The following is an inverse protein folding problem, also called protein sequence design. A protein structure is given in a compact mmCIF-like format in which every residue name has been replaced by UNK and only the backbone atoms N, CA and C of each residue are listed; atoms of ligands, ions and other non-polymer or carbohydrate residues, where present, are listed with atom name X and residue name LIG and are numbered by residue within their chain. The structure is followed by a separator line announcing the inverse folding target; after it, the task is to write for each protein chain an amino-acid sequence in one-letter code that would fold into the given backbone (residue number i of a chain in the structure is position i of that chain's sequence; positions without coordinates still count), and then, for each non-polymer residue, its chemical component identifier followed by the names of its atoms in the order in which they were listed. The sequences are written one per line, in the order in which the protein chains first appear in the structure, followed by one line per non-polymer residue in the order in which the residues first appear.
data_IF_049642225301
#
_entry.id   IF_049642225301
#
_cell.length_a   1.000
_cell.length_b   1.000
_cell.length_c   1.000
_cell.angle_alpha   90.00
_cell.angle_beta   90.00
_cell.angle_gamma   90.00
#
_symmetry.space_group_name_H-M   'P 1'
#
loop_
_entity.id
_entity.type
_entity.pdbx_description
1 polymer ?
#
# COMPACT_ATOMS: atom_id res chain seq x y z
N UNK A 1 29.37 29.87 60.29
CA UNK A 1 29.42 30.09 58.82
C UNK A 1 29.01 28.70 58.42
N UNK A 2 28.02 27.60 58.01
CA UNK A 2 26.93 26.71 57.75
C UNK A 2 26.85 26.91 55.89
N UNK A 3 27.71 25.36 55.25
CA UNK A 3 27.27 25.76 54.23
C UNK A 3 26.63 24.57 54.38
N UNK A 4 25.24 24.56 53.10
CA UNK A 4 24.74 23.37 52.93
C UNK A 4 25.10 22.37 51.68
N UNK A 5 25.40 21.32 51.83
CA UNK A 5 25.61 20.56 50.84
C UNK A 5 24.48 20.26 50.37
N UNK A 6 25.23 20.54 48.52
CA UNK A 6 24.17 19.86 47.15
C UNK A 6 24.33 18.47 47.06
N UNK A 7 23.27 17.52 47.22
CA UNK A 7 23.09 16.57 46.75
C UNK A 7 22.67 17.02 45.44
N UNK A 8 23.83 16.46 44.54
CA UNK A 8 23.28 16.14 43.15
C UNK A 8 21.91 15.64 43.05
N UNK A 9 21.11 16.40 42.19
CA UNK A 9 20.06 15.48 41.58
C UNK A 9 20.39 14.24 40.45
N UNK A 10 19.74 13.22 40.55
CA UNK A 10 19.87 12.21 40.06
C UNK A 10 18.98 12.37 38.42
N UNK A 11 19.92 12.97 37.47
CA UNK A 11 18.17 13.27 36.13
C UNK A 11 18.21 12.00 35.73
N UNK A 12 16.73 11.12 35.95
CA UNK A 12 16.71 9.81 35.31
C UNK A 12 16.58 10.78 33.44
N UNK A 13 17.23 10.55 32.88
CA UNK A 13 17.79 10.07 31.48
C UNK A 13 16.23 9.25 30.97
N UNK A 14 15.24 10.15 30.55
CA UNK A 14 14.46 8.89 30.23
C UNK A 14 14.96 8.60 28.78
N UNK A 15 15.22 7.28 28.29
CA UNK A 15 15.42 7.02 27.08
C UNK A 15 14.11 6.60 26.65
N UNK A 16 13.47 7.58 25.80
CA UNK A 16 12.69 7.17 24.78
C UNK A 16 13.29 6.53 23.71
N UNK A 17 12.87 5.23 23.65
CA UNK A 17 12.85 4.07 22.93
C UNK A 17 12.21 4.81 22.06
N UNK A 18 12.88 5.45 20.80
CA UNK A 18 12.31 5.96 19.10
C UNK A 18 11.64 4.72 18.97
N UNK A 19 10.15 4.61 19.08
CA UNK A 19 9.31 3.80 18.18
C UNK A 19 10.21 3.53 17.05
N UNK A 20 10.72 2.19 16.94
CA UNK A 20 10.18 1.72 14.99
C UNK A 20 8.89 2.36 14.29
N UNK A 21 9.02 2.97 13.72
CA UNK A 21 8.18 2.68 12.63
C UNK A 21 8.62 2.43 11.71
N UNK A 22 7.52 0.92 11.66
CA UNK A 22 7.63 0.54 9.84
C UNK A 22 6.65 0.91 8.98
N UNK A 23 7.27 0.45 7.73
CA UNK A 23 5.83 1.07 6.97
C UNK A 23 5.60 -0.35 6.02
N UNK A 24 4.19 -0.41 5.16
CA UNK A 24 3.14 -1.59 4.53
C UNK A 24 3.73 -1.04 2.97
N UNK A 25 3.31 -1.98 2.20
CA UNK A 25 3.51 -1.57 0.52
C UNK A 25 2.34 -2.53 0.31
N UNK A 26 1.38 -1.99 -0.57
CA UNK A 26 0.43 -2.57 -0.75
C UNK A 26 0.03 -2.57 -2.32
N UNK A 27 -1.01 -3.41 -3.22
CA UNK A 27 -1.16 -3.39 -4.24
C UNK A 27 -1.97 -2.44 -4.04
N UNK A 28 -2.90 -2.04 -5.59
CA UNK A 28 -4.38 -1.47 -5.92
C UNK A 28 -4.45 -2.15 -6.14
N UNK A 29 -6.65 -2.08 -6.64
CA UNK A 29 -7.71 -2.98 -6.62
C UNK A 29 -7.72 -2.32 -8.41
N UNK A 30 -8.45 -3.38 -9.33
CA UNK A 30 -8.59 -3.31 -10.46
C UNK A 30 -10.43 -2.39 -10.21
N UNK A 31 -10.71 -3.09 -9.49
CA UNK A 31 -12.31 -2.36 -9.07
C UNK A 31 -12.32 -1.15 -7.79
N UNK A 32 -13.35 -0.29 -8.61
CA UNK A 32 -13.55 1.07 -7.58
C UNK A 32 -14.13 1.46 -7.07
N UNK A 33 -14.46 1.78 -5.63
CA UNK A 33 -16.02 2.23 -5.51
C UNK A 33 -15.88 3.75 -5.82
N UNK A 34 -16.73 4.13 -6.47
CA UNK A 34 -16.88 5.62 -7.39
C UNK A 34 -17.91 6.17 -6.62
N UNK A 35 -18.94 5.29 -6.15
CA UNK A 35 -20.09 5.53 -5.88
C UNK A 35 -20.72 5.97 -4.74
N UNK A 36 -19.91 5.18 -3.72
CA UNK A 36 -20.25 5.73 -1.87
C UNK A 36 -19.63 7.21 -1.60
N UNK A 37 -20.10 7.82 -0.75
CA UNK A 37 -19.19 9.03 -0.82
C UNK A 37 -18.03 8.41 0.71
N UNK A 38 -16.84 9.49 0.76
CA UNK A 38 -16.53 9.05 1.73
C UNK A 38 -16.64 9.10 3.34
N UNK A 39 -16.18 8.45 4.07
CA UNK A 39 -17.16 8.56 5.27
C UNK A 39 -15.91 9.34 6.00
N UNK A 40 -15.02 9.95 5.60
CA UNK A 40 -14.27 11.03 6.65
C UNK A 40 -14.04 12.14 5.79
N UNK A 41 -13.40 13.63 5.87
CA UNK A 41 -13.54 14.80 5.47
C UNK A 41 -12.03 14.90 5.00
N UNK A 42 -10.90 14.31 6.12
CA UNK A 42 -9.48 14.84 5.53
C UNK A 42 -9.43 13.99 4.18
N UNK A 43 -8.37 14.62 3.90
CA UNK A 43 -7.55 14.02 2.55
C UNK A 43 -5.91 14.74 2.53
N UNK A 44 -5.61 13.89 1.86
CA UNK A 44 -4.11 14.56 1.36
C UNK A 44 -4.07 14.82 -0.03
N UNK A 45 -2.85 15.26 -0.66
CA UNK A 45 -2.78 15.09 -2.13
C UNK A 45 -1.27 14.27 -2.60
N UNK A 46 -1.61 13.33 -3.53
CA UNK A 46 -0.52 12.68 -3.80
C UNK A 46 0.83 13.55 -4.05
N UNK A 47 1.97 13.06 -3.83
CA UNK A 47 3.53 12.95 -3.43
C UNK A 47 3.55 13.78 -5.44
N UNK A 48 3.81 12.05 -6.13
CA UNK A 48 4.27 11.89 -7.50
C UNK A 48 2.96 12.52 -8.88
N UNK A 49 1.98 13.25 -8.30
CA UNK A 49 0.52 13.38 -8.90
C UNK A 49 1.04 14.56 -10.21
N UNK A 50 2.20 15.28 -10.37
CA UNK A 50 3.08 15.32 -11.39
C UNK A 50 3.21 14.52 -12.72
N UNK A 51 3.61 13.56 -12.05
CA UNK A 51 4.17 12.24 -12.66
C UNK A 51 2.98 11.58 -13.51
N UNK A 52 1.76 11.78 -12.37
CA UNK A 52 0.45 11.26 -13.14
C UNK A 52 -0.17 12.01 -14.07
N UNK A 53 -0.16 12.81 -13.85
CA UNK A 53 -0.39 13.96 -15.56
C UNK A 53 0.59 13.70 -16.29
N UNK A 54 1.55 13.49 -16.65
CA UNK A 54 2.29 12.81 -17.91
C UNK A 54 2.09 11.89 -18.49
N UNK A 55 1.62 10.61 -17.50
CA UNK A 55 0.97 9.51 -18.37
C UNK A 55 -0.36 9.96 -18.39
N UNK A 56 -1.19 10.61 -17.97
CA UNK A 56 -2.58 10.50 -18.08
C UNK A 56 -2.78 11.53 -19.55
N UNK A 57 -1.94 12.65 -19.81
CA UNK A 57 -1.66 13.11 -21.30
C UNK A 57 -1.99 12.16 -22.00
N UNK A 58 -0.92 10.76 -22.27
CA UNK A 58 -0.56 10.02 -22.66
C UNK A 58 -1.91 8.90 -23.13
N UNK A 59 -2.36 8.73 -22.04
CA UNK A 59 -3.09 7.99 -21.68
C UNK A 59 -4.61 8.31 -22.89
N UNK A 60 -4.69 9.60 -22.66
CA UNK A 60 -5.97 10.30 -23.28
C UNK A 60 -6.17 10.34 -24.72
N UNK A 61 -4.91 9.84 -25.24
CA UNK A 61 -4.55 9.86 -26.62
C UNK A 61 -4.93 8.62 -27.35
N UNK A 62 -5.26 7.53 -26.52
CA UNK A 62 -5.63 6.71 -27.08
C UNK A 62 -6.80 6.05 -26.95
N UNK A 63 -7.60 5.89 -28.32
CA UNK A 63 -8.73 5.50 -28.33
C UNK A 63 -9.31 4.01 -27.52
N UNK A 64 -10.83 3.52 -27.49
CA UNK A 64 -11.25 2.99 -26.95
C UNK A 64 -10.51 1.42 -27.27
N UNK A 65 -10.53 1.50 -28.47
CA UNK A 65 -9.61 0.16 -28.86
C UNK A 65 -8.34 0.16 -28.68
N UNK A 66 -7.09 0.73 -28.91
CA UNK A 66 -6.26 0.80 -28.26
C UNK A 66 -6.15 0.77 -26.45
N UNK A 67 -7.22 0.86 -25.77
CA UNK A 67 -6.98 0.68 -24.32
C UNK A 67 -7.60 -0.69 -24.18
N UNK A 68 -8.61 -1.24 -25.06
CA UNK A 68 -8.65 -2.90 -24.90
C UNK A 68 -7.90 -3.79 -25.24
N UNK A 69 -6.71 -2.94 -26.06
CA UNK A 69 -5.68 -4.05 -26.75
C UNK A 69 -4.51 -3.91 -25.97
N UNK A 70 -4.30 -2.77 -25.29
CA UNK A 70 -2.96 -2.34 -23.97
C UNK A 70 -3.13 -3.34 -22.54
N UNK A 71 -4.89 -2.96 -22.51
CA UNK A 71 -5.13 -3.56 -21.11
C UNK A 71 -5.29 -4.93 -20.95
N UNK A 72 -5.69 -5.38 -22.50
CA UNK A 72 -6.48 -7.12 -22.21
C UNK A 72 -7.84 -6.94 -21.86
N UNK A 73 -8.06 -5.61 -22.05
CA UNK A 73 -9.88 -5.54 -21.15
C UNK A 73 -11.13 -5.73 -22.21
N UNK A 74 -12.42 -6.08 -21.86
CA UNK A 74 -13.28 -5.78 -22.81
C UNK A 74 -13.89 -4.25 -23.22
N UNK A 75 -14.39 -4.21 -24.75
CA UNK A 75 -14.45 -2.95 -25.06
C UNK A 75 -14.93 -1.96 -24.18
N UNK A 76 -16.59 -2.84 -23.34
CA UNK A 76 -17.08 -1.87 -22.51
C UNK A 76 -16.36 -1.35 -21.21
N UNK A 77 -15.14 -2.29 -20.70
CA UNK A 77 -14.30 -1.50 -20.06
C UNK A 77 -13.08 -0.46 -20.38
N UNK A 78 -12.96 -0.77 -22.13
CA UNK A 78 -11.84 -0.04 -22.46
C UNK A 78 -12.94 1.59 -22.79
N UNK A 79 -14.22 1.67 -23.20
CA UNK A 79 -14.79 2.40 -23.12
C UNK A 79 -14.84 3.60 -21.78
N UNK A 80 -15.75 2.82 -20.61
CA UNK A 80 -15.48 3.02 -19.42
C UNK A 80 -13.45 4.15 -19.34
N UNK A 81 -12.98 2.73 -19.29
CA UNK A 81 -11.54 3.96 -18.73
C UNK A 81 -10.87 5.17 -19.99
N UNK A 82 -11.29 5.08 -21.10
CA UNK A 82 -11.35 6.21 -22.36
C UNK A 82 -12.62 7.21 -21.73
N UNK A 83 -13.36 7.52 -21.40
CA UNK A 83 -14.24 8.20 -20.55
C UNK A 83 -13.18 8.67 -18.77
N UNK A 84 -12.86 8.11 -18.34
CA UNK A 84 -12.07 8.16 -17.15
C UNK A 84 -11.00 9.08 -17.33
N UNK A 85 -10.12 8.60 -18.49
CA UNK A 85 -9.24 10.03 -18.49
C UNK A 85 -9.62 10.72 -19.60
N UNK A 86 -10.29 11.26 -19.92
CA UNK A 86 -10.88 12.20 -20.49
C UNK A 86 -11.30 13.53 -19.39
N UNK A 87 -12.00 12.68 -18.62
CA UNK A 87 -12.46 14.23 -17.57
C UNK A 87 -11.34 14.02 -16.14
N UNK A 88 -10.67 13.02 -16.25
CA UNK A 88 -9.78 13.09 -15.05
C UNK A 88 -8.87 14.56 -15.26
N UNK A 89 -8.17 15.72 -14.39
CA UNK A 89 -8.12 16.80 -14.28
C UNK A 89 -7.29 17.09 -12.74
N UNK A 90 -6.84 18.01 -12.92
CA UNK A 90 -6.05 18.43 -11.41
C UNK A 90 -7.11 19.92 -11.31
N UNK A 91 -6.93 20.92 -10.17
CA UNK A 91 -6.37 19.96 -9.30
C UNK A 91 -7.61 19.22 -8.64
N UNK A 92 -7.00 17.85 -7.73
CA UNK A 92 -7.85 17.04 -6.99
C UNK A 92 -8.70 17.82 -5.54
N UNK A 93 -9.93 17.82 -5.74
CA UNK A 93 -10.81 18.11 -4.25
C UNK A 93 -11.71 16.79 -3.86
N UNK A 94 -12.38 17.06 -2.86
CA UNK A 94 -13.33 16.12 -2.61
C UNK A 94 -14.30 15.81 -3.53
N UNK A 95 -15.16 17.12 -4.28
CA UNK A 95 -16.10 17.11 -5.45
C UNK A 95 -15.89 16.36 -6.59
N UNK A 96 -14.27 16.08 -7.04
CA UNK A 96 -13.49 15.52 -8.76
C UNK A 96 -12.83 13.86 -8.26
N UNK A 97 -12.46 13.98 -6.63
CA UNK A 97 -11.69 12.77 -6.07
C UNK A 97 -12.27 12.31 -4.77
N UNK A 98 -11.65 10.87 -4.58
CA UNK A 98 -11.66 10.63 -3.19
C UNK A 98 -10.38 9.36 -2.65
N UNK A 99 -10.45 9.78 -1.08
CA UNK A 99 -9.38 8.96 -0.85
C UNK A 99 -9.01 7.79 -1.38
N UNK A 100 -7.71 7.20 -1.30
CA UNK A 100 -7.20 5.94 -1.91
C UNK A 100 -7.72 4.98 -1.27
N UNK A 101 -7.96 4.89 -0.32
CA UNK A 101 -8.36 3.64 0.90
C UNK A 101 -9.68 3.31 0.36
N UNK A 102 -10.62 4.31 0.42
CA UNK A 102 -12.26 4.55 -0.40
C UNK A 102 -12.21 4.41 -1.21
N UNK A 103 -11.61 4.46 -2.27
CA UNK A 103 -11.54 4.62 -4.06
C UNK A 103 -11.32 2.83 -4.18
N UNK A 104 -9.81 2.65 -3.95
CA UNK A 104 -9.97 0.87 -4.26
C UNK A 104 -11.11 -0.15 -3.04
N UNK A 105 -11.72 -0.75 -4.34
CA UNK A 105 -12.49 -2.45 -3.86
C UNK A 105 -11.91 -3.38 -4.71
N UNK A 106 -11.48 -4.18 -3.68
CA UNK A 106 -11.22 -5.73 -3.87
C UNK A 106 -10.59 -6.41 -2.72
N UNK A 107 -10.42 -7.78 -2.98
CA UNK A 107 -9.64 -9.01 -1.58
C UNK A 107 -9.00 -8.09 -0.50
N UNK A 108 -8.23 -7.38 -0.96
CA UNK A 108 -7.11 -6.43 -0.11
C UNK A 108 -8.08 -5.59 0.80
N UNK A 109 -8.47 -4.69 -0.17
CA UNK A 109 -8.86 -3.95 0.70
C UNK A 109 -10.29 -3.86 1.44
N UNK A 110 -10.97 -4.78 1.06
CA UNK A 110 -12.01 -5.74 1.63
C UNK A 110 -11.46 -6.32 3.64
N UNK A 111 -10.44 -6.91 3.38
CA UNK A 111 -9.48 -7.11 4.24
C UNK A 111 -9.06 -5.96 5.26
N UNK A 112 -8.73 -4.83 4.79
CA UNK A 112 -8.64 -3.59 5.67
C UNK A 112 -10.22 -2.89 6.36
N UNK A 113 -10.91 -3.20 5.29
CA UNK A 113 -12.41 -2.78 5.76
C UNK A 113 -12.45 -0.92 5.81
N UNK A 114 -11.69 -0.18 5.76
CA UNK A 114 -10.81 0.96 6.47
C UNK A 114 -12.37 1.85 6.95
N UNK A 115 -13.60 1.44 6.28
CA UNK A 115 -14.90 2.27 6.16
C UNK A 115 -15.57 1.72 7.96
N UNK A 116 -15.01 0.84 8.70
CA UNK A 116 -15.28 0.43 9.56
C UNK A 116 -14.17 0.61 10.76
N UNK A 117 -13.22 1.18 10.36
CA UNK A 117 -11.97 1.93 11.56
C UNK A 117 -11.88 3.26 12.17
N UNK A 118 -11.98 2.94 13.58
CA UNK A 118 -11.87 4.32 13.94
C UNK A 118 -10.90 4.97 13.94
N UNK A 119 -10.97 6.46 13.94
CA UNK A 119 -10.33 7.91 13.76
C UNK A 119 -8.47 7.34 13.73
N UNK A 120 -8.17 7.17 14.63
CA UNK A 120 -7.19 6.54 15.50
C UNK A 120 -6.46 5.81 14.49
N UNK A 121 -7.55 4.58 14.23
CA UNK A 121 -6.60 3.52 12.88
C UNK A 121 -6.32 3.93 11.56
N UNK A 122 -7.17 5.48 11.57
CA UNK A 122 -7.32 5.69 10.03
C UNK A 122 -5.97 6.16 9.68
N UNK A 123 -5.73 7.09 11.29
CA UNK A 123 -4.43 7.49 11.49
C UNK A 123 -3.46 6.67 11.04
N UNK A 124 -3.30 5.55 11.89
CA UNK A 124 -2.70 4.46 11.96
C UNK A 124 -2.18 4.42 9.96
N UNK A 125 -3.04 3.95 9.40
CA UNK A 125 -2.99 3.86 8.10
C UNK A 125 -2.13 4.62 7.25
N UNK A 126 -2.52 6.11 7.53
CA UNK A 126 -1.82 7.27 6.60
C UNK A 126 -0.82 7.06 6.98
N UNK A 127 -0.24 7.36 8.11
CA UNK A 127 1.58 7.23 8.27
C UNK A 127 2.20 6.09 7.91
N UNK A 128 1.54 4.87 8.10
CA UNK A 128 1.79 3.52 8.11
C UNK A 128 2.30 2.83 6.55
N UNK A 129 1.00 3.24 6.18
CA UNK A 129 0.96 2.70 4.64
C UNK A 129 1.01 3.09 3.14
N UNK A 130 1.50 2.76 2.23
CA UNK A 130 1.78 3.18 1.46
C UNK A 130 0.93 2.34 0.02
N UNK A 131 0.61 2.76 -0.96
CA UNK A 131 -0.36 2.00 -2.31
C UNK A 131 0.53 2.07 -3.58
N UNK A 132 0.74 0.93 -3.86
CA UNK A 132 1.72 1.18 -4.74
C UNK A 132 0.54 1.48 -5.83
N UNK A 133 1.06 2.08 -7.00
CA UNK A 133 -0.11 2.70 -8.41
C UNK A 133 0.69 2.68 -9.42
N UNK A 134 -0.07 2.41 -10.71
CA UNK A 134 0.66 2.04 -12.21
C UNK A 134 0.45 3.61 -12.87
N UNK A 135 -0.64 4.46 -12.02
CA UNK A 135 -0.81 5.92 -12.61
C UNK A 135 -0.12 6.69 -11.42
N UNK A 136 -0.29 6.27 -10.05
CA UNK A 136 0.60 7.47 -9.18
C UNK A 136 1.55 7.03 -8.74
N UNK A 137 2.18 6.34 -9.21
CA UNK A 137 3.17 5.82 -8.88
C UNK A 137 3.00 4.70 -6.75
N UNK A 138 3.38 6.25 -5.70
CA UNK A 138 2.67 5.37 -4.43
C UNK A 138 1.78 6.83 -4.36
N UNK A 139 0.83 5.95 -3.42
CA UNK A 139 0.10 6.77 -2.40
C UNK A 139 -0.11 6.55 -1.58
N UNK A 140 -0.33 8.05 -0.40
CA UNK A 140 -0.86 6.99 0.99
C UNK A 140 -2.60 7.19 0.96
N UNK A 141 -2.92 6.07 1.82
CA UNK A 141 -4.01 6.18 2.51
C UNK A 141 -5.40 7.27 1.90
N UNK A 142 -5.24 8.63 2.52
CA UNK A 142 -5.81 9.65 2.74
C UNK A 142 -5.47 10.21 0.88
N UNK A 143 -4.76 9.91 0.25
CA UNK A 143 -4.52 10.85 -0.88
C UNK A 143 -5.70 10.99 -1.68
N UNK A 144 -6.07 11.98 -2.40
CA UNK A 144 -7.45 12.12 -3.27
C UNK A 144 -6.57 11.42 -4.66
N UNK A 145 -7.61 10.57 -5.44
CA UNK A 145 -7.33 9.98 -6.71
C UNK A 145 -8.54 9.91 -7.17
N UNK A 146 -8.41 10.40 -8.85
CA UNK A 146 -9.32 10.30 -9.44
C UNK A 146 -9.54 8.40 -9.68
N UNK A 147 -10.85 8.35 -10.40
CA UNK A 147 -11.06 6.95 -11.39
C UNK A 147 -9.82 6.35 -12.43
N UNK A 148 -9.09 5.43 -12.33
CA UNK A 148 -8.60 5.16 -13.44
C UNK A 148 -8.23 3.45 -13.59
N UNK A 149 -7.76 2.93 -14.38
CA UNK A 149 -7.44 1.80 -14.98
C UNK A 149 -5.54 2.04 -15.76
N UNK A 150 -4.97 1.58 -15.09
CA UNK A 150 -3.54 1.10 -15.57
C UNK A 150 -2.47 0.48 -14.13
N UNK A 151 -2.68 -0.87 -14.59
CA UNK A 151 -1.62 -1.64 -14.34
C UNK A 151 -0.29 -1.58 -14.55
N UNK A 152 0.38 -1.70 -13.16
CA UNK A 152 1.77 -1.76 -13.35
C UNK A 152 2.70 -2.43 -14.43
N UNK A 153 2.39 -3.34 -14.54
CA UNK A 153 2.95 -4.53 -15.37
C UNK A 153 2.47 -4.07 -17.08
N UNK A 154 1.49 -3.13 -17.12
CA UNK A 154 1.46 -2.76 -18.93
C UNK A 154 2.11 -2.48 -19.75
N UNK A 155 2.37 -2.91 -20.75
CA UNK A 155 3.47 -2.59 -21.42
C UNK A 155 3.10 -1.12 -22.28
N UNK A 156 2.75 -0.37 -21.58
CA UNK A 156 2.25 1.46 -21.61
C UNK A 156 3.56 1.85 -22.79
N UNK A 157 3.79 2.06 -23.28
CA UNK A 157 5.25 2.57 -24.17
C UNK A 157 5.00 4.20 -24.02
N UNK A 158 5.68 4.67 -23.58
CA UNK A 158 5.43 6.62 -22.93
C UNK A 158 6.83 7.42 -23.44
N UNK A 159 6.71 8.40 -23.09
CA UNK A 159 7.81 9.35 -23.36
C UNK A 159 9.49 9.40 -22.40
N UNK A 160 8.99 8.12 -21.41
CA UNK A 160 10.69 7.41 -21.02
C UNK A 160 10.63 6.69 -20.87
N UNK A 161 9.97 5.41 -21.66
CA UNK A 161 10.52 4.31 -21.42
C UNK A 161 9.08 3.00 -22.44
N UNK A 162 9.67 2.34 -22.62
CA UNK A 162 8.87 0.94 -23.40
C UNK A 162 7.20 0.24 -22.19
N UNK A 163 7.49 0.80 -21.52
CA UNK A 163 6.47 0.52 -20.00
C UNK A 163 6.52 0.86 -18.89
N UNK A 164 5.79 0.92 -17.55
CA UNK A 164 5.71 1.59 -16.76
C UNK A 164 6.86 1.69 -15.63
N UNK A 165 7.21 0.11 -15.74
CA UNK A 165 8.74 0.13 -14.67
C UNK A 165 9.75 1.33 -14.99
N UNK A 166 9.90 1.15 -16.67
CA UNK A 166 10.50 2.39 -17.21
C UNK A 166 10.54 3.79 -16.82
N UNK A 167 9.35 3.77 -17.11
CA UNK A 167 8.82 5.54 -16.54
C UNK A 167 8.77 5.76 -15.33
N UNK A 168 8.58 4.74 -14.28
CA UNK A 168 8.57 5.12 -13.06
C UNK A 168 10.51 5.13 -12.67
N UNK A 169 11.08 4.55 -13.04
CA UNK A 169 12.70 4.10 -12.72
C UNK A 169 12.46 3.84 -11.18
N UNK A 170 13.47 5.20 -10.75
CA UNK A 170 13.68 4.93 -8.99
C UNK A 170 13.15 6.15 -9.03
N UNK A 171 11.92 6.69 -8.99
CA UNK A 171 10.96 7.32 -8.77
C UNK A 171 10.67 7.09 -7.24
N UNK A 172 9.89 5.54 -6.97
CA UNK A 172 8.73 4.96 -6.68
C UNK A 172 9.90 4.82 -5.15
N UNK A 173 10.70 3.87 -5.42
CA UNK A 173 11.98 3.89 -4.33
C UNK A 173 12.55 5.10 -4.16
N UNK A 174 12.80 5.95 -4.48
CA UNK A 174 13.40 6.77 -3.61
C UNK A 174 12.21 7.96 -2.70
N UNK A 175 10.87 8.28 -3.44
CA UNK A 175 9.89 8.71 -2.43
C UNK A 175 9.68 7.54 -1.51
N UNK A 176 9.46 6.10 -1.29
CA UNK A 176 10.02 5.07 -0.01
C UNK A 176 11.00 5.40 0.76
N UNK A 177 12.00 5.93 0.36
CA UNK A 177 13.61 5.78 1.34
C UNK A 177 13.42 7.17 1.71
N UNK A 178 12.28 8.92 1.49
CA UNK A 178 12.34 9.36 1.74
C UNK A 178 11.37 9.21 2.90
N UNK A 179 10.91 9.01 2.47
CA UNK A 179 9.40 8.21 3.60
C UNK A 179 9.79 7.35 4.94
N UNK A 180 10.68 6.82 4.68
CA UNK A 180 11.32 5.76 5.71
C UNK A 180 12.15 6.79 6.90
N UNK A 181 12.99 7.73 5.68
CA UNK A 181 14.00 8.56 7.19
C UNK A 181 13.21 9.93 7.41
N UNK A 182 12.54 10.37 6.80
CA UNK A 182 11.65 11.09 7.36
C UNK A 182 10.95 10.80 8.89
N UNK A 183 10.32 9.40 8.60
CA UNK A 183 9.89 8.38 10.10
C UNK A 183 11.00 8.45 10.48
N UNK A 184 12.16 8.29 10.77
CA UNK A 184 13.25 7.32 11.54
C UNK A 184 13.00 5.42 11.34
N UNK A 185 12.64 5.17 10.34
CA UNK A 185 12.18 4.28 10.21
C UNK A 185 13.30 3.39 8.96
N UNK A 186 13.78 1.98 9.00
CA UNK A 186 14.44 1.44 8.12
C UNK A 186 13.80 -0.18 8.26
N UNK A 187 12.50 -0.23 8.24
CA UNK A 187 11.39 -1.55 8.04
C UNK A 187 10.36 -1.23 6.88
N UNK A 188 10.36 -2.12 6.16
CA UNK A 188 9.40 -1.89 5.03
C UNK A 188 8.58 -3.82 4.93
N UNK A 189 7.26 -3.51 5.23
CA UNK A 189 6.47 -4.72 4.83
C UNK A 189 6.03 -5.04 3.88
N UNK A 190 6.48 -6.12 2.63
CA UNK A 190 6.00 -5.95 1.56
C UNK A 190 4.82 -6.78 0.93
N UNK A 191 3.39 -6.08 1.23
CA UNK A 191 2.21 -6.78 0.98
C UNK A 191 1.42 -6.24 0.00
N UNK A 192 2.36 -5.85 -1.88
CA UNK A 192 2.14 -5.69 -2.38
C UNK A 192 2.46 -7.33 -3.68
N UNK A 193 2.02 -7.17 -4.66
CA UNK A 193 2.08 -8.58 -5.49
C UNK A 193 4.06 -8.42 -6.13
N UNK A 194 4.49 -9.59 -6.60
CA UNK A 194 5.56 -9.31 -7.49
C UNK A 194 5.39 -8.36 -8.56
N UNK A 195 4.10 -8.41 -9.07
CA UNK A 195 3.90 -7.08 -10.23
C UNK A 195 4.12 -5.77 -10.28
N UNK A 196 3.14 -5.26 -8.80
CA UNK A 196 3.62 -3.99 -8.10
C UNK A 196 5.07 -3.99 -7.67
N UNK A 197 5.38 -4.75 -6.90
CA UNK A 197 6.63 -4.20 -6.02
C UNK A 197 8.24 -4.44 -6.92
N UNK A 198 8.00 -5.36 -8.06
CA UNK A 198 8.73 -4.66 -9.16
C UNK A 198 8.99 -3.54 -9.54
N UNK A 199 8.31 -2.56 -9.47
CA UNK A 199 8.68 -1.26 -9.40
C UNK A 199 9.50 -0.71 -8.41
N UNK A 200 9.82 -1.48 -7.25
CA UNK A 200 10.93 -0.90 -6.02
C UNK A 200 12.05 -1.45 -6.65
N UNK A 201 12.87 -0.80 -6.70
CA UNK A 201 14.28 -0.73 -6.86
C UNK A 201 15.21 -1.31 -5.61
N UNK A 202 14.95 -2.89 -5.11
CA UNK A 202 15.48 -3.52 -4.19
C UNK A 202 16.98 -3.33 -3.62
N UNK A 203 17.74 -2.83 -4.52
CA UNK A 203 19.04 -2.67 -4.14
C UNK A 203 19.59 -1.39 -4.18
N UNK A 204 18.27 -0.21 -4.13
CA UNK A 204 18.56 1.25 -3.73
C UNK A 204 17.76 1.03 -2.20
N UNK A 205 16.80 0.42 -2.41
CA UNK A 205 16.22 0.85 -0.71
C UNK A 205 16.47 0.70 0.40
N UNK A 206 16.68 1.74 0.87
CA UNK A 206 17.54 1.91 2.47
C UNK A 206 16.51 1.52 3.83
N UNK A 207 16.05 -0.04 3.50
CA UNK A 207 15.46 -0.78 4.42
C UNK A 207 15.46 -2.28 4.81
N UNK A 208 15.38 -2.71 5.83
CA UNK A 208 14.79 -4.11 6.27
C UNK A 208 14.01 -4.71 5.16
N UNK A 209 13.55 -5.59 4.40
CA UNK A 209 12.58 -5.78 3.75
C UNK A 209 11.92 -7.35 4.35
N UNK A 210 11.01 -7.26 4.70
CA UNK A 210 9.92 -8.29 5.08
C UNK A 210 8.91 -8.24 4.13
N UNK A 211 8.47 -9.74 3.88
CA UNK A 211 7.44 -9.93 3.05
C UNK A 211 6.59 -11.62 3.61
N UNK A 212 5.38 -10.92 4.32
CA UNK A 212 4.48 -11.55 4.66
C UNK A 212 3.97 -12.45 3.67
N UNK A 213 4.13 -13.86 3.81
CA UNK A 213 3.17 -15.25 3.07
C UNK A 213 2.71 -16.01 3.06
N UNK A 214 1.23 -15.76 2.45
CA UNK A 214 0.15 -16.03 3.17
C UNK A 214 -0.54 -17.78 2.27
N UNK A 215 -0.63 -18.98 3.33
CA UNK A 215 -0.43 -20.33 2.91
C UNK A 215 -1.85 -20.54 3.61
N UNK A 216 -2.66 -21.57 2.47
CA UNK A 216 -4.22 -21.91 3.05
C UNK A 216 -4.04 -23.52 2.75
N UNK A 217 -4.10 -24.55 3.67
CA UNK A 217 -4.17 -25.75 2.80
C UNK A 217 -5.85 -26.24 2.40
N UNK A 218 -5.10 -26.61 1.58
CA UNK A 218 -6.17 -27.31 0.45
C UNK A 218 -6.22 -29.00 0.14
N UNK A 219 -6.59 -29.94 0.41
CA UNK A 219 -6.53 -31.29 -0.06
C UNK A 219 -4.61 -31.87 0.64
N UNK A 220 -5.01 -31.25 2.21
CA UNK A 220 -3.28 -31.75 2.93
C UNK A 220 -2.42 -31.13 2.68
N UNK A 221 -2.13 -30.10 2.21
CA UNK A 221 -1.07 -29.23 1.14
C UNK A 221 -1.29 -27.31 1.35
N UNK A 222 0.02 -26.57 2.08
CA UNK A 222 -0.20 -25.38 1.69
C UNK A 222 -0.03 -24.80 1.00
N UNK A 223 -0.97 -24.00 0.50
CA UNK A 223 0.12 -23.23 -1.03
C UNK A 223 -0.74 -21.89 -0.76
N UNK A 224 -0.38 -20.87 -1.53
CA UNK A 224 -1.01 -19.57 -2.11
C UNK A 224 -2.16 -19.83 -2.94
N UNK A 225 -3.10 -19.41 -2.11
CA UNK A 225 -4.36 -19.28 -2.56
C UNK A 225 -4.91 -17.78 -3.17
N UNK A 226 -4.81 -16.93 -4.38
CA UNK A 226 -4.88 -15.70 -4.72
C UNK A 226 -5.37 -14.82 -4.23
N UNK A 227 -7.31 -15.32 -3.97
CA UNK A 227 -7.94 -14.58 -3.01
C UNK A 227 -8.08 -14.54 -1.97
N UNK A 228 -7.79 -15.53 -0.74
CA UNK A 228 -7.03 -15.66 0.21
C UNK A 228 -5.93 -14.80 0.58
N UNK A 229 -4.92 -15.09 -0.49
CA UNK A 229 -3.70 -14.34 0.13
C UNK A 229 -3.89 -12.53 0.35
N UNK A 230 -4.58 -12.32 -0.72
CA UNK A 230 -5.32 -10.92 -1.65
C UNK A 230 -5.88 -10.54 0.35
N UNK A 231 -6.55 -11.21 0.81
CA UNK A 231 -7.46 -10.70 1.66
C UNK A 231 -6.20 -10.98 2.94
N UNK A 232 -5.99 -11.46 3.00
CA UNK A 232 -5.04 -11.79 4.39
C UNK A 232 -3.59 -10.45 4.43
N UNK A 233 -3.53 -9.73 3.25
CA UNK A 233 -2.89 -8.87 3.29
C UNK A 233 -3.41 -7.79 3.51
N UNK A 234 -4.68 -7.62 3.87
CA UNK A 234 -5.54 -6.20 3.79
C UNK A 234 -5.91 -6.59 5.31
N UNK A 235 -5.94 -8.05 5.51
CA UNK A 235 -6.37 -8.34 7.31
C UNK A 235 -5.07 -7.83 7.97
N UNK A 236 -4.00 -8.92 7.66
CA UNK A 236 -2.44 -7.38 8.38
C UNK A 236 -2.74 -6.49 8.63
N UNK A 237 -2.58 -5.54 7.58
CA UNK A 237 -2.81 -4.26 7.38
C UNK A 237 -3.92 -3.54 8.86
N UNK A 238 -5.02 -4.15 8.22
CA UNK A 238 -5.96 -3.99 9.75
C UNK A 238 -5.63 -4.30 10.92
N UNK A 239 -5.32 -5.54 11.52
CA UNK A 239 -4.48 -6.49 12.42
C UNK A 239 -3.09 -5.39 13.25
N UNK A 240 -2.55 -4.43 12.25
CA UNK A 240 -1.87 -3.71 12.47
C UNK A 240 -1.99 -2.41 13.07
N UNK A 241 -3.03 -1.77 12.72
CA UNK A 241 -3.63 -0.76 12.85
C UNK A 241 -4.52 -0.89 13.99
N UNK A 242 -5.36 -2.08 14.24
CA UNK A 242 -6.04 -2.03 15.63
C UNK A 242 -5.48 -2.56 17.10
N UNK A 243 -4.34 -2.86 16.36
CA UNK A 243 -3.38 -2.99 17.50
C UNK A 243 -2.35 -1.66 17.88
N UNK A 244 -2.57 -0.65 16.99
CA UNK A 244 -0.93 0.57 16.66
C UNK A 244 0.31 -0.15 16.93
N UNK A 245 0.40 -1.53 16.05
CA UNK A 245 2.03 -2.25 15.98
C UNK A 245 2.75 -1.27 15.38
N UNK A 246 3.63 -1.26 15.91
CA UNK A 246 5.03 -0.23 15.51
C UNK A 246 6.34 -1.10 15.19
N UNK A 247 6.44 -2.40 16.17
CA UNK A 247 7.54 -3.33 15.78
C UNK A 247 6.77 -4.32 14.87
N UNK A 248 7.89 -4.71 13.75
CA UNK A 248 7.73 -5.88 13.17
C UNK A 248 7.20 -7.36 14.03
N UNK A 249 8.28 -7.44 15.11
CA UNK A 249 8.01 -8.88 15.33
C UNK A 249 6.59 -9.09 16.24
N UNK A 250 6.27 -8.04 15.97
CA UNK A 250 4.61 -7.97 16.80
C UNK A 250 3.54 -8.48 15.90
N UNK A 251 4.09 -8.65 14.38
CA UNK A 251 2.76 -9.07 13.44
C UNK A 251 3.19 -10.67 13.18
N UNK A 252 3.99 -11.10 14.05
CA UNK A 252 4.14 -12.44 13.96
C UNK A 252 3.31 -13.53 15.14
N UNK A 253 2.59 -12.11 15.61
CA UNK A 253 1.10 -12.72 16.66
C UNK A 253 -0.21 -12.37 15.74
N UNK A 254 -0.20 -12.40 14.60
CA UNK A 254 -1.56 -12.14 14.00
C UNK A 254 -1.77 -13.32 12.84
N UNK A 255 -3.35 -13.81 14.11
CA UNK A 255 -4.09 -14.91 14.33
C UNK A 255 -5.37 -14.62 13.40
N UNK A 256 -5.72 -13.03 12.58
CA UNK A 256 -7.19 -13.42 11.56
C UNK A 256 -6.99 -14.23 10.99
N UNK A 257 -8.71 -14.49 10.89
CA UNK A 257 -9.39 -15.25 10.03
C UNK A 257 -8.61 -16.84 9.94
N UNK A 258 -7.71 -17.47 11.43
CA UNK A 258 -7.30 -18.55 12.06
C UNK A 258 -6.02 -18.98 10.66
N UNK A 259 -5.24 -17.79 10.18
CA UNK A 259 -4.09 -17.61 10.04
C UNK A 259 -2.94 -17.38 11.17
N UNK A 260 -1.73 -18.57 11.06
CA UNK A 260 -0.62 -18.28 12.26
C UNK A 260 0.79 -18.15 11.88
N UNK A 261 1.32 -17.76 12.19
CA UNK A 261 3.20 -17.50 11.94
C UNK A 261 3.50 -19.02 11.79
N UNK A 262 3.88 -19.25 10.73
CA UNK A 262 5.30 -20.62 10.64
C UNK A 262 6.34 -20.40 11.18
N UNK A 263 7.02 -20.59 11.87
CA UNK A 263 8.66 -20.27 12.01
C UNK A 263 9.51 -21.04 11.58
N UNK A 264 9.39 -22.40 11.08
CA UNK A 264 10.07 -23.55 10.00
C UNK A 264 10.35 -23.50 8.85
N UNK A 265 8.94 -22.53 8.45
CA UNK A 265 8.74 -21.98 7.06
C UNK A 265 9.15 -20.86 6.85
N UNK A 266 9.18 -20.04 7.44
CA UNK A 266 10.09 -18.57 7.57
C UNK A 266 11.57 -18.19 7.63
N UNK A 267 12.07 -17.73 7.15
CA UNK A 267 13.35 -16.97 7.11
C UNK A 267 13.17 -15.48 7.51
N UNK A 268 14.14 -14.83 7.61
CA UNK A 268 14.25 -13.45 7.90
C UNK A 268 13.60 -12.30 7.11
N UNK A 269 13.72 -12.77 6.00
CA UNK A 269 12.45 -11.73 4.70
C UNK A 269 11.53 -11.96 4.48
N UNK A 270 11.56 -13.40 4.90
CA UNK A 270 10.47 -14.00 4.46
C UNK A 270 9.40 -14.85 5.87
N UNK A 271 8.39 -14.10 5.86
CA UNK A 271 7.56 -14.68 7.09
C UNK A 271 5.67 -15.73 6.72
N UNK A 272 6.63 -16.73 6.54
CA UNK A 272 5.07 -17.61 5.98
C UNK A 272 3.98 -17.69 7.31
N UNK A 273 2.76 -17.05 7.22
CA UNK A 273 1.35 -17.51 7.65
C UNK A 273 0.61 -18.59 7.22
N UNK A 274 0.29 -19.64 8.43
CA UNK A 274 -0.36 -20.34 7.82
C UNK A 274 -1.80 -21.12 8.20
N UNK A 275 -3.07 -21.23 7.25
CA UNK A 275 -4.33 -21.43 7.61
C UNK A 275 -4.90 -22.58 7.71
N UNK A 276 -4.82 -23.21 8.05
CA UNK A 276 -5.90 -24.88 8.07
C UNK A 276 -7.35 -24.85 6.85
N UNK A 277 -7.86 -26.03 6.79
CA UNK A 277 -8.67 -26.29 5.72
C UNK A 277 -10.14 -25.13 6.13
N UNK A 278 -10.06 -24.80 5.88
CA UNK A 278 -11.42 -24.13 6.24
C UNK A 278 -12.98 -25.19 6.04
N UNK A 279 -13.34 -25.58 7.14
CA UNK A 279 -14.58 -26.44 7.00
C UNK A 279 -16.22 -25.60 5.76
N UNK A 280 -16.64 -25.71 4.83
CA UNK A 280 -17.46 -24.98 4.13
C UNK A 280 -18.73 -25.17 5.38
#
# INVERSE_FOLDING_TARGET
MFFPDFKPTILHIIHFKAEIIMFFVLSPAKNLNEKDPSPISSFTQPDLLPEAEILMQELRQLAPQQIAELMHVSDKIALLNAERNAVWHTPFTPENAKQAVFMFNGDVYEGIAADTLKPEQIDYLQQHVRLLSGLYGVLRPLDLMQPYRLEMGTAFANSRGKNLYEFWGDKITDLLNQTLKQAGSDVLINLASQEYFKSVNTQKLNARLITPIFKDEKNGKYKIISFYAKRARGLMVRYAAEHGITEPEMLKNFDYEGYSFNEAASNEAEWVFMREEQSK
#
